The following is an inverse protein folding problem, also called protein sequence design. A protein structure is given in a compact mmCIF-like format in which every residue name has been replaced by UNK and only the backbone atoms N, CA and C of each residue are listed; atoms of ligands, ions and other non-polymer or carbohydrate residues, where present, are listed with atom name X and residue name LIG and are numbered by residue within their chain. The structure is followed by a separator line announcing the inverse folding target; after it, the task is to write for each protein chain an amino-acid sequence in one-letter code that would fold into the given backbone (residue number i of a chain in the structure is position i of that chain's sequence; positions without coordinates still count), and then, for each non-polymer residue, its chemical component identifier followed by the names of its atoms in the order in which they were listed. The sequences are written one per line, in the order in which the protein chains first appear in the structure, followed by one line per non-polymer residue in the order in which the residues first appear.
data_IF_569007141789
#
_entry.id   IF_569007141789
#
_cell.length_a   1.000
_cell.length_b   1.000
_cell.length_c   1.000
_cell.angle_alpha   90.00
_cell.angle_beta   90.00
_cell.angle_gamma   90.00
#
_symmetry.space_group_name_H-M   'P 1'
#
loop_
_entity.id
_entity.type
_entity.pdbx_description
1 polymer ?
#
# COMPACT_ATOMS: atom_id res chain seq x y z
N UNK A 1 -20.32 -15.45 -16.89
CA UNK A 1 -20.29 -15.05 -15.68
C UNK A 1 -19.28 -14.16 -14.90
N UNK A 2 -19.28 -13.55 -14.00
CA UNK A 2 -19.08 -12.63 -12.86
C UNK A 2 -18.15 -13.28 -12.26
N UNK A 3 -16.87 -12.57 -11.90
CA UNK A 3 -15.42 -13.09 -10.94
C UNK A 3 -15.06 -12.00 -10.04
N UNK A 4 -14.36 -11.98 -9.16
CA UNK A 4 -14.26 -11.24 -8.01
C UNK A 4 -12.98 -12.31 -7.33
N UNK A 5 -11.78 -11.55 -7.57
CA UNK A 5 -10.52 -11.98 -6.78
C UNK A 5 -9.73 -11.12 -5.97
N UNK A 6 -9.89 -11.38 -5.20
CA UNK A 6 -8.63 -10.45 -3.79
C UNK A 6 -7.58 -11.34 -3.29
N UNK A 7 -6.54 -10.74 -3.95
CA UNK A 7 -5.34 -10.69 -3.92
C UNK A 7 -4.76 -9.76 -2.56
N UNK A 8 -3.85 -9.92 -1.55
CA UNK A 8 -3.89 -9.79 -0.39
C UNK A 8 -2.10 -10.05 -0.26
N UNK A 9 -1.22 -9.52 -0.24
CA UNK A 9 -0.12 -9.12 0.22
C UNK A 9 0.18 -8.49 1.51
N UNK A 10 0.65 -9.91 2.20
CA UNK A 10 0.65 -10.51 3.65
C UNK A 10 2.55 -8.88 4.08
N UNK A 11 1.63 -8.54 4.58
CA UNK A 11 2.98 -7.73 5.56
C UNK A 11 3.14 -6.24 4.18
N UNK A 12 2.67 -5.83 3.34
CA UNK A 12 2.56 -5.12 2.36
C UNK A 12 2.41 -3.83 3.05
N UNK A 13 2.75 -2.61 2.92
CA UNK A 13 2.00 -1.78 3.65
C UNK A 13 2.11 -0.53 2.72
N UNK A 14 1.61 0.65 3.14
CA UNK A 14 1.80 2.10 2.62
C UNK A 14 1.75 3.16 3.24
N UNK A 15 3.01 3.56 3.96
CA UNK A 15 2.61 4.33 5.03
C UNK A 15 2.16 3.69 6.26
N UNK A 16 2.09 4.57 7.38
CA UNK A 16 2.07 4.50 8.15
C UNK A 16 0.67 4.92 9.28
N UNK A 17 -0.37 4.07 9.91
CA UNK A 17 -1.40 5.06 10.25
C UNK A 17 -0.96 5.84 11.68
N UNK A 18 -2.28 6.88 11.79
CA UNK A 18 -1.68 7.64 12.84
C UNK A 18 -1.29 7.49 14.34
N UNK A 19 -1.51 6.00 14.52
CA UNK A 19 -1.47 5.84 15.92
C UNK A 19 0.08 4.84 15.64
N UNK A 20 1.50 4.92 14.88
CA UNK A 20 2.23 4.16 14.74
C UNK A 20 3.73 4.11 15.51
N UNK A 21 3.53 5.41 16.36
CA UNK A 21 3.86 5.47 17.40
C UNK A 21 4.00 4.65 18.80
N UNK A 22 2.41 4.03 19.12
CA UNK A 22 2.17 3.19 19.69
C UNK A 22 2.50 1.97 19.69
N UNK A 23 2.46 1.67 18.27
CA UNK A 23 3.04 0.50 17.92
C UNK A 23 4.30 -0.34 17.38
N UNK A 24 5.32 1.07 17.58
CA UNK A 24 6.61 0.89 16.97
C UNK A 24 6.59 0.90 15.45
N UNK A 25 5.42 1.37 15.01
CA UNK A 25 5.53 0.83 13.32
C UNK A 25 5.50 2.75 12.73
N UNK A 26 6.55 3.34 13.43
CA UNK A 26 6.88 4.98 12.48
C UNK A 26 7.90 4.71 11.61
N UNK A 27 7.15 5.25 10.32
CA UNK A 27 8.60 5.18 9.52
C UNK A 27 8.28 3.77 8.48
N UNK A 28 6.96 3.14 8.63
CA UNK A 28 6.64 1.95 7.98
C UNK A 28 6.05 2.70 6.62
N UNK A 29 6.46 1.81 5.27
CA UNK A 29 6.30 2.36 4.23
C UNK A 29 6.70 1.34 2.94
N UNK A 30 6.19 0.41 3.19
CA UNK A 30 6.97 -1.37 2.50
C UNK A 30 7.52 -0.70 1.20
N UNK A 31 6.81 -0.56 0.12
CA UNK A 31 7.08 -0.32 -1.02
C UNK A 31 7.78 0.64 -1.37
N UNK A 32 7.83 1.48 -0.61
CA UNK A 32 8.10 3.18 -0.98
C UNK A 32 10.02 3.22 -0.52
N UNK A 33 9.90 2.21 0.82
CA UNK A 33 11.01 1.74 1.67
C UNK A 33 12.49 1.21 0.65
N UNK A 34 11.55 0.15 0.10
CA UNK A 34 12.52 -0.73 -1.05
C UNK A 34 12.72 0.05 -1.72
N UNK A 35 12.27 0.93 -3.11
CA UNK A 35 12.24 2.00 -3.55
C UNK A 35 13.54 2.63 -3.32
N UNK A 36 13.91 3.45 -2.33
CA UNK A 36 14.63 4.18 -1.73
C UNK A 36 16.02 3.67 -1.61
N UNK A 37 15.74 2.29 -1.37
CA UNK A 37 17.25 1.45 -1.48
C UNK A 37 17.61 0.87 -2.42
N UNK A 38 16.51 0.31 -3.20
CA UNK A 38 17.05 -0.20 -4.68
C UNK A 38 16.18 0.60 -5.65
N UNK A 39 16.48 1.87 -6.31
CA UNK A 39 16.16 2.96 -6.91
C UNK A 39 15.44 2.17 -8.51
N UNK A 40 16.53 1.14 -8.90
CA UNK A 40 15.82 0.29 -9.80
C UNK A 40 14.68 -0.51 -9.69
N UNK A 41 14.38 -1.08 -8.67
CA UNK A 41 12.66 -1.91 -9.09
C UNK A 41 11.29 -1.27 -9.23
N UNK A 42 11.21 -1.56 -9.72
CA UNK A 42 9.81 -1.51 -11.16
C UNK A 42 9.45 -2.31 -10.70
N UNK A 43 7.62 -1.48 -10.68
CA UNK A 43 6.43 -2.33 -11.07
C UNK A 43 4.92 -1.86 -11.97
N UNK A 44 5.50 -1.91 -12.91
CA UNK A 44 5.29 -1.39 -14.08
C UNK A 44 3.40 -1.77 -14.21
N UNK A 45 3.22 -3.02 -13.80
CA UNK A 45 1.77 -3.71 -13.82
C UNK A 45 0.54 -2.94 -12.63
N UNK A 46 1.27 -2.62 -11.92
CA UNK A 46 0.81 -2.08 -10.45
C UNK A 46 0.57 -0.35 -10.90
N UNK A 47 1.80 0.17 -11.24
CA UNK A 47 1.90 1.26 -11.50
C UNK A 47 0.46 2.12 -12.52
N UNK A 48 0.67 0.97 -13.46
CA UNK A 48 -0.53 1.29 -14.42
C UNK A 48 -2.21 0.91 -13.63
N UNK A 49 -2.35 0.24 -12.66
CA UNK A 49 -3.57 0.57 -12.45
C UNK A 49 -3.66 2.21 -11.76
N UNK A 50 -2.37 2.52 -11.16
CA UNK A 50 -2.66 3.52 -10.14
C UNK A 50 -1.99 3.61 -8.82
N UNK A 51 -1.02 2.21 -8.66
CA UNK A 51 -0.47 2.55 -7.30
C UNK A 51 0.28 3.62 -7.11
N UNK A 52 1.29 3.77 -8.23
CA UNK A 52 2.07 5.32 -7.64
C UNK A 52 1.49 6.60 -7.71
N UNK A 53 -0.17 6.74 -7.61
CA UNK A 53 -1.03 7.74 -7.94
C UNK A 53 -1.93 8.06 -6.81
N UNK A 54 -1.57 6.93 -5.96
CA UNK A 54 -2.16 7.02 -4.69
C UNK A 54 -1.49 7.86 -4.02
N UNK A 55 -2.53 9.39 -3.38
CA UNK A 55 -2.07 10.60 -2.22
C UNK A 55 -1.03 10.14 -1.22
N UNK A 56 -0.08 10.99 -0.89
CA UNK A 56 0.43 10.90 0.07
C UNK A 56 1.50 9.76 0.17
N UNK A 57 2.55 10.04 1.45
CA UNK A 57 3.19 9.05 2.04
C UNK A 57 4.29 8.63 0.58
N UNK A 58 5.03 9.68 0.17
CA UNK A 58 5.69 9.34 -1.29
C UNK A 58 5.27 8.44 -1.93
N UNK A 59 4.89 8.18 -2.15
CA UNK A 59 3.80 6.62 -3.27
C UNK A 59 4.30 7.17 -4.50
N UNK A 60 4.17 8.44 -5.02
CA UNK A 60 4.81 9.07 -6.35
C UNK A 60 6.53 8.38 -6.68
N UNK A 61 7.31 8.40 -5.22
CA UNK A 61 8.28 7.79 -6.12
C UNK A 61 8.60 6.09 -6.87
N UNK A 62 7.03 5.40 -6.94
CA UNK A 62 7.10 4.11 -7.02
C UNK A 62 6.43 4.52 -9.28
N UNK A 63 6.01 5.61 -9.42
CA UNK A 63 5.45 5.68 -10.29
C UNK A 63 4.34 6.35 -10.88
N UNK A 64 4.26 7.43 -11.44
CA UNK A 64 2.74 8.16 -11.22
C UNK A 64 2.58 7.57 -12.93
N UNK A 65 1.15 7.67 -13.08
CA UNK A 65 0.61 7.42 -14.45
C UNK A 65 -0.44 8.31 -14.74
N UNK A 66 -0.40 9.12 -16.08
CA UNK A 66 -1.44 10.01 -16.58
C UNK A 66 -2.16 9.43 -16.59
N UNK A 67 -2.90 7.79 -16.69
CA UNK A 67 -4.08 7.58 -17.27
C UNK A 67 -4.39 6.13 -16.11
N UNK A 68 -4.53 6.10 -14.98
CA UNK A 68 -4.47 4.21 -14.50
C UNK A 68 -5.77 4.15 -14.93
N UNK A 69 -5.23 2.71 -15.00
CA UNK A 69 -6.34 1.61 -15.70
C UNK A 69 -7.37 1.22 -14.72
N UNK A 70 -6.81 1.09 -13.46
CA UNK A 70 -7.49 0.60 -12.09
C UNK A 70 -8.11 1.75 -11.11
N UNK A 71 -9.01 0.96 -10.73
CA UNK A 71 -9.47 2.41 -9.10
C UNK A 71 -8.32 1.91 -8.38
N UNK A 72 -8.17 3.28 -7.47
CA UNK A 72 -6.83 2.87 -6.07
C UNK A 72 -7.04 3.99 -5.03
N UNK A 73 -6.94 3.20 -4.23
CA UNK A 73 -7.14 4.18 -2.81
C UNK A 73 -6.52 3.34 -1.63
N UNK A 74 -6.78 4.00 -0.43
CA UNK A 74 -5.75 4.01 0.86
C UNK A 74 -6.61 3.45 1.70
N UNK A 75 -6.48 2.29 2.65
CA UNK A 75 -7.55 2.46 4.47
C UNK A 75 -6.40 2.67 5.25
N UNK A 76 -7.04 2.31 6.40
CA UNK A 76 -6.61 2.85 7.44
C UNK A 76 -7.85 2.10 8.32
N UNK A 77 -6.82 0.74 9.02
CA UNK A 77 -8.07 0.17 9.69
C UNK A 77 -8.11 0.61 11.13
N UNK A 78 -9.58 -0.02 11.50
CA UNK A 78 -9.90 0.62 12.68
C UNK A 78 -9.74 -0.24 13.73
N UNK A 79 -9.62 -1.40 13.58
CA UNK A 79 -9.26 -2.34 14.33
C UNK A 79 -7.73 -2.04 15.59
N UNK A 80 -8.26 -2.63 16.66
CA UNK A 80 -7.00 -1.92 17.40
C UNK A 80 -5.44 -3.27 17.46
N UNK A 81 -5.79 -4.29 16.98
CA UNK A 81 -4.80 -5.72 16.54
C UNK A 81 -4.32 -5.34 15.30
N UNK A 82 -3.23 -5.09 15.85
CA UNK A 82 -1.83 -5.01 14.50
C UNK A 82 -1.28 -5.95 13.89
N UNK A 83 -2.49 -7.90 14.12
CA UNK A 83 -2.16 -9.02 13.57
C UNK A 83 -2.84 -8.97 12.15
N UNK A 84 -2.75 -9.81 11.11
CA UNK A 84 -2.65 -10.10 9.58
C UNK A 84 -4.41 -10.83 10.33
N UNK A 85 -4.75 -11.74 11.07
CA UNK A 85 -5.81 -12.57 11.58
C UNK A 85 -6.91 -11.08 11.63
N UNK A 86 -6.39 -10.11 12.39
CA UNK A 86 -7.39 -8.93 12.35
C UNK A 86 -7.38 -7.80 11.28
N UNK A 87 -6.99 -7.72 10.76
CA UNK A 87 -6.76 -7.28 9.46
C UNK A 87 -7.44 -7.35 8.06
N UNK A 88 -7.75 -9.12 8.41
CA UNK A 88 -7.87 -9.82 7.33
C UNK A 88 -9.49 -9.32 7.71
N UNK A 89 -10.26 -9.63 8.38
CA UNK A 89 -11.49 -9.72 9.24
C UNK A 89 -11.80 -8.41 9.26
N UNK A 90 -11.50 -7.30 8.97
CA UNK A 90 -11.35 -6.29 8.79
C UNK A 90 -12.00 -6.06 7.42
N UNK A 91 -11.22 -6.64 6.61
CA UNK A 91 -11.45 -5.79 5.11
C UNK A 91 -12.64 -6.66 4.86
#
# INVERSE_FOLDING_TARGET
MKRAIIIVLDSVGIGELPDAADFGDVGSNTLVNIKKVRPQTSLPNLCALGLGDIQGKEVSLLGEVAAPKGCYGKMAERSIGKDTTTGHWEM
#
